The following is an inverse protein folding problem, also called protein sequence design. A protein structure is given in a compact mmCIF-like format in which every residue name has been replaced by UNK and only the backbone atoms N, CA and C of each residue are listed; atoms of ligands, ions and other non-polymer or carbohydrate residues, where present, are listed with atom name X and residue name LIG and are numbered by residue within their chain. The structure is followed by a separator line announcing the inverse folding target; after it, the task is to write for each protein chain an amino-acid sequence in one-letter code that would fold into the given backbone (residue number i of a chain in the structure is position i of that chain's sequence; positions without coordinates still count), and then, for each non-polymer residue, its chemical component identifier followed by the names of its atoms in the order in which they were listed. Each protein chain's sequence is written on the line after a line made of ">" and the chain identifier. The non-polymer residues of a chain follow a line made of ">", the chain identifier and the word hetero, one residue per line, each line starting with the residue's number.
data_IF_125324647101
#
_entry.id   IF_125324647101
#
_cell.length_a   1.000
_cell.length_b   1.000
_cell.length_c   1.000
_cell.angle_alpha   90.00
_cell.angle_beta   90.00
_cell.angle_gamma   90.00
#
_symmetry.space_group_name_H-M   'P 1'
#
loop_
_entity.id
_entity.type
_entity.pdbx_description
1 polymer ?
#
# COMPACT_ATOMS: atom_id res chain seq x y z
N UNK A 1 23.88 -18.10 -4.29
CA UNK A 1 24.45 -18.87 -2.90
C UNK A 1 25.00 -18.31 -2.48
N UNK A 2 25.07 -17.95 -1.12
CA UNK A 2 26.49 -17.21 -0.31
C UNK A 2 27.07 -18.10 0.21
N UNK A 3 28.22 -17.78 0.71
CA UNK A 3 29.37 -18.83 1.34
C UNK A 3 29.29 -18.27 2.81
N UNK A 4 29.34 -19.97 3.30
CA UNK A 4 28.88 -19.85 4.80
C UNK A 4 29.34 -18.91 5.95
N UNK A 5 31.28 -18.43 5.43
CA UNK A 5 31.62 -17.76 5.92
C UNK A 5 30.83 -15.76 6.06
N UNK A 6 30.56 -15.57 5.04
CA UNK A 6 29.62 -14.11 4.81
C UNK A 6 28.47 -14.27 5.60
N UNK A 7 27.70 -15.19 6.30
CA UNK A 7 26.90 -15.34 6.93
C UNK A 7 27.33 -15.17 8.41
N UNK A 8 28.32 -15.84 8.56
CA UNK A 8 29.35 -15.68 10.11
C UNK A 8 30.27 -14.75 10.37
N UNK A 9 29.85 -13.66 9.32
CA UNK A 9 30.48 -12.71 9.56
C UNK A 9 29.65 -11.55 9.77
N UNK A 10 28.02 -12.10 9.79
CA UNK A 10 26.80 -11.30 10.28
C UNK A 10 27.09 -11.10 11.51
N UNK A 11 27.52 -12.46 12.01
CA UNK A 11 28.28 -11.87 13.96
C UNK A 11 28.42 -10.86 14.26
N UNK A 12 29.40 -10.40 13.30
CA UNK A 12 30.63 -9.40 14.21
C UNK A 12 30.09 -8.05 13.98
N UNK A 13 28.53 -7.72 13.46
CA UNK A 13 27.90 -6.75 13.09
C UNK A 13 27.04 -6.10 14.87
N UNK A 14 26.44 -5.24 14.83
CA UNK A 14 25.24 -4.97 16.01
C UNK A 14 24.26 -5.25 15.46
N UNK A 15 24.11 -6.85 16.05
CA UNK A 15 22.38 -7.25 15.51
C UNK A 15 21.42 -6.83 17.23
N UNK A 16 20.45 -7.04 15.98
CA UNK A 16 19.06 -6.82 17.13
C UNK A 16 18.54 -7.81 18.10
N UNK A 17 18.07 -7.95 19.11
CA UNK A 17 17.98 -8.98 20.18
C UNK A 17 17.07 -10.03 19.46
N UNK A 18 17.88 -10.99 19.69
CA UNK A 18 17.38 -12.44 18.60
C UNK A 18 17.81 -12.57 17.39
N UNK A 19 18.70 -11.49 16.55
CA UNK A 19 18.50 -12.03 15.55
C UNK A 19 20.06 -13.21 15.55
N UNK A 20 20.54 -13.09 16.35
CA UNK A 20 21.59 -14.26 16.35
C UNK A 20 21.60 -16.11 16.29
N UNK A 21 20.14 -15.94 16.87
CA UNK A 21 19.40 -17.64 16.73
C UNK A 21 19.07 -17.65 15.44
N UNK A 22 18.21 -16.71 14.55
CA UNK A 22 18.38 -16.59 13.39
C UNK A 22 19.45 -16.78 12.38
N UNK A 23 20.69 -16.20 12.67
CA UNK A 23 21.92 -16.32 11.86
C UNK A 23 22.32 -17.84 12.08
N UNK A 24 22.30 -18.40 13.22
CA UNK A 24 22.53 -19.64 13.47
C UNK A 24 21.90 -20.64 12.61
N UNK A 25 20.45 -20.70 11.94
CA UNK A 25 19.79 -21.30 11.48
C UNK A 25 19.89 -20.85 9.95
N UNK A 26 20.05 -19.80 9.92
CA UNK A 26 20.28 -19.65 8.42
C UNK A 26 22.26 -19.94 8.06
N UNK A 27 23.15 -20.04 8.77
CA UNK A 27 24.03 -21.01 8.85
C UNK A 27 23.92 -22.33 8.21
N UNK A 28 23.22 -22.85 9.07
CA UNK A 28 22.62 -24.51 8.75
C UNK A 28 21.96 -25.01 7.92
N UNK A 29 21.61 -23.81 6.94
CA UNK A 29 20.73 -23.67 5.62
C UNK A 29 21.50 -23.12 4.47
N UNK A 30 22.23 -22.64 4.64
CA UNK A 30 23.22 -21.61 3.66
C UNK A 30 23.36 -21.93 1.89
N UNK A 31 23.33 -23.22 1.59
CA UNK A 31 22.79 -23.54 0.22
C UNK A 31 21.55 -23.44 -0.42
N UNK A 32 20.59 -23.06 0.90
CA UNK A 32 19.34 -22.71 -0.01
C UNK A 32 19.05 -20.86 0.63
N UNK A 33 19.86 -20.01 0.59
CA UNK A 33 20.11 -18.80 1.18
C UNK A 33 21.25 -18.31 0.31
N UNK A 34 20.47 -17.17 -0.15
CA UNK A 34 20.90 -16.31 -1.32
C UNK A 34 21.31 -14.73 -0.70
N UNK A 35 22.62 -13.75 -0.76
CA UNK A 35 22.31 -12.77 -0.07
C UNK A 35 22.34 -11.89 -1.36
N UNK A 36 21.23 -11.20 -0.98
CA UNK A 36 20.79 -10.22 -1.68
C UNK A 36 21.18 -8.68 -0.61
N UNK A 37 22.58 -7.92 -1.50
CA UNK A 37 22.86 -6.61 -0.63
C UNK A 37 22.29 -5.38 -1.60
N UNK A 38 21.17 -5.31 -0.67
CA UNK A 38 20.51 -3.86 -1.36
C UNK A 38 20.64 -2.64 -1.18
N UNK A 39 22.11 -2.37 -1.45
CA UNK A 39 22.78 -0.93 -0.87
C UNK A 39 22.34 -0.12 -1.82
N UNK A 40 20.86 0.52 -0.75
CA UNK A 40 20.15 1.87 -0.66
C UNK A 40 21.07 3.16 -0.35
N UNK A 41 22.84 3.06 -0.54
CA UNK A 41 23.72 3.60 0.20
C UNK A 41 23.49 5.38 0.03
N UNK A 42 23.44 5.80 -1.36
CA UNK A 42 23.41 7.31 -1.81
C UNK A 42 21.87 7.56 -2.81
N UNK A 43 20.21 7.00 -2.49
CA UNK A 43 19.44 7.59 -3.08
C UNK A 43 18.67 8.39 -2.03
N UNK A 44 17.58 9.40 -1.89
CA UNK A 44 16.60 9.81 -1.40
C UNK A 44 15.75 8.86 -1.12
N UNK A 45 15.54 8.21 0.39
CA UNK A 45 15.01 7.27 0.82
C UNK A 45 13.82 7.62 1.76
N UNK A 46 12.81 7.23 2.04
CA UNK A 46 11.57 7.49 3.02
C UNK A 46 11.20 5.86 3.03
N UNK A 47 11.32 5.39 4.77
CA UNK A 47 11.68 4.70 4.87
C UNK A 47 10.08 4.97 6.01
N UNK A 48 9.02 3.58 6.03
CA UNK A 48 8.20 3.90 6.82
C UNK A 48 7.65 2.66 7.08
N UNK A 49 7.75 2.50 8.74
CA UNK A 49 7.62 0.96 9.78
C UNK A 49 7.00 1.30 10.75
N UNK A 50 6.29 -0.13 11.05
CA UNK A 50 5.18 -0.37 12.83
C UNK A 50 6.17 0.87 13.64
N UNK A 51 7.09 0.96 13.48
CA UNK A 51 8.13 1.51 14.84
C UNK A 51 8.54 2.68 14.78
N UNK A 52 8.20 3.47 13.46
CA UNK A 52 8.64 4.84 13.21
C UNK A 52 8.62 5.23 11.55
N UNK A 53 9.05 5.91 11.24
CA UNK A 53 9.77 6.94 9.98
C UNK A 53 11.16 7.67 10.37
N UNK A 54 11.67 7.04 8.78
CA UNK A 54 12.87 8.03 8.50
C UNK A 54 13.10 8.29 7.02
N UNK A 55 13.74 9.25 7.26
CA UNK A 55 13.56 10.20 5.86
C UNK A 55 15.21 10.67 5.81
N UNK A 56 15.82 10.15 4.70
CA UNK A 56 16.89 10.31 4.29
C UNK A 56 17.46 11.03 3.09
N UNK A 57 17.36 12.28 2.47
CA UNK A 57 17.36 12.79 1.46
C UNK A 57 18.44 13.93 1.39
N UNK A 58 18.90 14.30 0.36
CA UNK A 58 20.22 15.06 0.10
C UNK A 58 19.34 16.62 0.27
N UNK A 59 20.21 17.51 1.19
CA UNK A 59 19.83 19.13 0.80
C UNK A 59 21.43 19.56 0.98
N UNK A 60 21.48 20.55 -0.31
CA UNK A 60 23.09 21.16 -0.76
C UNK A 60 24.15 19.96 -0.53
N UNK A 61 23.95 18.89 -1.38
CA UNK A 61 25.18 18.27 -1.71
C UNK A 61 25.35 17.41 -0.18
N UNK A 62 24.58 17.22 1.59
CA UNK A 62 24.31 16.46 2.43
C UNK A 62 23.57 15.82 2.43
N UNK A 63 23.36 14.70 3.08
CA UNK A 63 22.62 13.82 3.50
C UNK A 63 22.19 14.36 4.61
N UNK A 64 20.86 14.60 5.22
CA UNK A 64 19.96 15.25 5.86
C UNK A 64 18.97 14.07 6.07
N UNK A 65 19.10 13.46 7.53
CA UNK A 65 18.39 12.35 8.03
C UNK A 65 17.38 13.21 9.04
N UNK A 66 16.12 12.47 8.73
CA UNK A 66 14.85 13.27 10.06
C UNK A 66 14.10 11.86 10.45
N UNK A 67 13.88 11.69 11.51
CA UNK A 67 12.58 10.96 12.26
C UNK A 67 11.52 11.39 12.80
N UNK A 68 11.35 12.27 12.80
CA UNK A 68 9.80 13.27 13.25
C UNK A 68 8.89 13.57 12.18
N UNK A 69 7.70 13.48 12.35
CA UNK A 69 6.74 12.97 11.19
C UNK A 69 6.85 14.63 10.84
N UNK A 70 7.30 16.28 11.56
CA UNK A 70 6.89 17.40 11.19
C UNK A 70 8.13 17.61 10.32
N UNK A 71 9.11 17.20 11.08
CA UNK A 71 10.92 17.42 10.51
C UNK A 71 10.73 16.61 8.82
N UNK A 72 9.85 15.47 8.15
CA UNK A 72 10.37 14.97 7.62
C UNK A 72 9.50 15.12 6.06
N UNK A 73 8.02 15.90 6.68
CA UNK A 73 6.73 16.64 6.05
C UNK A 73 8.06 17.91 5.20
N UNK A 74 8.71 18.53 6.37
CA UNK A 74 9.57 19.78 5.59
C UNK A 74 10.53 19.34 5.10
N UNK A 75 11.11 18.49 5.01
CA UNK A 75 12.45 17.97 4.60
C UNK A 75 11.64 17.33 2.77
N UNK A 76 10.64 16.81 2.53
CA UNK A 76 9.97 16.35 1.97
C UNK A 76 9.27 17.02 1.26
N UNK A 77 8.78 18.04 1.58
CA UNK A 77 8.63 19.58 0.56
C UNK A 77 9.54 20.34 -0.13
N UNK A 78 10.65 20.27 0.31
CA UNK A 78 11.76 20.93 -0.32
C UNK A 78 12.62 20.06 -1.08
N UNK A 79 12.58 18.73 -0.92
CA UNK A 79 13.11 18.32 -1.84
C UNK A 79 12.21 17.86 -3.41
N UNK A 80 10.81 17.62 -3.22
CA UNK A 80 9.47 17.34 -4.08
C UNK A 80 9.64 18.34 -5.23
N UNK A 81 10.07 19.62 -5.19
CA UNK A 81 10.53 20.63 -5.68
C UNK A 81 11.45 20.37 -7.04
N UNK A 82 12.25 19.49 -6.38
CA UNK A 82 13.60 19.34 -7.47
C UNK A 82 13.53 18.60 -8.85
N UNK A 83 12.08 17.71 -8.72
CA UNK A 83 11.96 16.40 -9.87
C UNK A 83 12.80 15.41 -10.06
N UNK A 84 13.07 14.75 -8.44
CA UNK A 84 13.95 13.78 -8.48
C UNK A 84 13.21 12.69 -7.56
N UNK A 85 14.22 11.58 -8.42
CA UNK A 85 13.13 10.32 -7.85
C UNK A 85 13.55 9.80 -6.02
N UNK A 86 12.31 9.51 -5.37
CA UNK A 86 12.06 9.47 -3.70
C UNK A 86 11.98 7.89 -3.96
N UNK A 87 12.76 7.39 -3.22
CA UNK A 87 12.34 5.79 -3.16
C UNK A 87 12.00 5.63 -1.40
N UNK A 88 10.61 4.97 -1.56
CA UNK A 88 9.72 4.49 -0.21
C UNK A 88 9.86 2.99 -0.21
N UNK A 89 10.34 3.15 1.14
CA UNK A 89 10.49 1.34 1.81
C UNK A 89 8.84 1.47 2.88
N UNK A 90 7.88 0.37 2.84
CA UNK A 90 7.12 0.73 3.41
C UNK A 90 7.11 -0.83 4.55
N UNK A 91 6.92 -1.15 5.60
CA UNK A 91 7.04 -1.96 6.43
C UNK A 91 5.51 -1.58 7.34
N UNK A 92 4.70 -1.45 7.01
CA UNK A 92 3.50 -1.52 7.67
C UNK A 92 2.73 -3.12 8.36
N UNK A 93 2.40 -3.40 9.27
CA UNK A 93 1.15 -4.31 9.18
C UNK A 93 0.41 -4.07 8.69
N UNK A 94 -0.35 -4.92 8.42
CA UNK A 94 -2.00 -5.00 7.52
C UNK A 94 -2.92 -4.33 8.86
N UNK A 95 -3.53 -3.38 8.92
CA UNK A 95 -4.32 -3.33 9.38
C UNK A 95 -5.61 -4.49 9.39
N UNK A 96 -5.93 -5.42 10.71
CA UNK A 96 -6.94 -6.24 10.57
C UNK A 96 -8.48 -5.09 10.26
N UNK A 97 -8.52 -4.90 9.41
CA UNK A 97 -10.34 -5.01 8.72
C UNK A 97 -11.05 -5.60 9.16
N UNK A 98 -11.99 -4.93 10.26
CA UNK A 98 -13.29 -5.92 11.09
C UNK A 98 -13.47 -6.69 9.84
N UNK A 99 -14.34 -7.92 10.06
CA UNK A 99 -15.00 -8.79 9.01
C UNK A 99 -16.12 -7.54 8.91
N UNK A 100 -16.71 -6.95 9.20
CA UNK A 100 -17.74 -6.39 9.42
C UNK A 100 -17.69 -5.04 8.78
N UNK A 101 -16.60 -4.60 8.21
CA UNK A 101 -15.61 -3.42 7.21
C UNK A 101 -15.36 -4.35 6.35
N UNK A 102 -14.72 -5.82 6.53
CA UNK A 102 -14.73 -6.22 4.58
C UNK A 102 -16.07 -6.32 4.02
N UNK A 103 -17.08 -7.13 4.60
CA UNK A 103 -18.46 -7.56 4.04
C UNK A 103 -18.82 -5.79 3.40
N UNK A 104 -18.77 -4.91 4.29
CA UNK A 104 -19.22 -3.93 3.63
C UNK A 104 -18.58 -3.28 2.02
N UNK A 105 -16.88 -3.40 2.28
CA UNK A 105 -16.54 -2.96 1.56
C UNK A 105 -16.63 -4.18 -0.24
N UNK A 106 -17.03 -5.48 0.28
CA UNK A 106 -17.63 -6.72 -0.68
C UNK A 106 -18.44 -5.66 -1.29
N UNK A 107 -19.61 -5.38 -0.38
CA UNK A 107 -20.90 -5.28 -0.97
C UNK A 107 -20.90 -4.29 -1.42
N UNK A 108 -20.07 -3.03 -1.29
CA UNK A 108 -19.85 -1.58 -2.47
C UNK A 108 -19.12 -1.89 -3.77
N UNK A 109 -17.99 -2.78 -3.44
CA UNK A 109 -17.53 -3.47 -4.73
C UNK A 109 -18.52 -4.14 -5.43
N UNK A 110 -19.05 -4.82 -5.13
CA UNK A 110 -20.05 -5.44 -6.33
C UNK A 110 -21.07 -4.88 -6.68
N UNK A 111 -21.47 -3.82 -5.71
CA UNK A 111 -22.68 -2.87 -6.30
C UNK A 111 -22.03 -2.29 -7.61
N UNK A 112 -20.87 -1.82 -6.90
CA UNK A 112 -20.08 -0.69 -7.96
C UNK A 112 -19.89 -1.11 -9.49
N UNK A 113 -19.42 -2.71 -9.19
CA UNK A 113 -19.26 -3.60 -10.52
C UNK A 113 -20.68 -3.85 -11.13
N UNK A 114 -21.73 -3.99 -10.56
CA UNK A 114 -23.22 -4.29 -10.96
C UNK A 114 -23.36 -2.76 -11.73
N UNK A 115 -23.13 -1.72 -11.15
CA UNK A 115 -23.64 -0.04 -12.25
C UNK A 115 -22.68 -0.38 -13.21
N UNK A 116 -21.21 -0.70 -13.50
CA UNK A 116 -20.51 -0.29 -14.57
C UNK A 116 -20.87 -1.34 -15.76
N UNK A 117 -20.91 -2.72 -15.15
CA UNK A 117 -21.68 -3.46 -15.97
C UNK A 117 -23.28 -3.12 -16.50
N UNK A 118 -24.47 -2.63 -15.81
CA UNK A 118 -25.51 -1.70 -16.25
C UNK A 118 -25.41 -0.53 -17.22
N UNK A 119 -23.98 0.09 -17.17
CA UNK A 119 -24.05 1.19 -17.52
C UNK A 119 -23.67 0.58 -19.24
N UNK A 120 -22.81 -0.73 -19.44
CA UNK A 120 -22.37 -1.08 -20.35
C UNK A 120 -23.19 -1.80 -21.37
N UNK A 121 -24.56 -2.50 -20.65
CA UNK A 121 -25.35 -2.96 -21.11
C UNK A 121 -26.25 -1.67 -21.90
N UNK A 122 -26.63 -0.47 -21.23
CA UNK A 122 -27.47 0.22 -21.60
C UNK A 122 -26.33 1.01 -22.88
N UNK A 123 -24.79 1.16 -22.81
CA UNK A 123 -24.73 1.47 -24.02
C UNK A 123 -24.91 0.59 -25.37
N UNK A 124 -24.90 -0.70 -25.25
CA UNK A 124 -25.05 -1.42 -26.04
C UNK A 124 -26.77 -1.34 -26.47
N UNK A 125 -27.61 -1.63 -25.67
CA UNK A 125 -28.77 -1.27 -26.13
C UNK A 125 -29.15 -0.04 -26.78
N UNK A 126 -28.45 1.05 -26.71
CA UNK A 126 -28.57 2.29 -27.65
C UNK A 126 -28.17 1.82 -29.09
N UNK A 127 -26.54 1.36 -29.04
CA UNK A 127 -26.35 0.83 -30.37
C UNK A 127 -26.75 0.19 -31.35
N UNK A 128 -27.74 -1.36 -30.76
CA UNK A 128 -28.56 -2.13 -30.86
C UNK A 128 -30.34 -1.40 -31.22
N UNK A 129 -30.25 -0.34 -31.23
CA UNK A 129 -31.54 -0.10 -30.34
C UNK A 129 -33.01 -0.66 -30.06
N UNK A 130 -32.17 -1.69 -29.26
CA UNK A 130 -33.02 -2.65 -28.48
C UNK A 130 -33.42 -1.79 -27.13
N UNK A 131 -34.76 -1.20 -27.09
CA UNK A 131 -35.96 -0.58 -26.17
C UNK A 131 -35.74 -0.80 -24.97
N UNK A 132 -36.25 -2.56 -24.62
CA UNK A 132 -36.68 -2.77 -23.87
C UNK A 132 -35.53 -3.61 -22.88
N UNK A 133 -34.26 -3.59 -23.76
CA UNK A 133 -33.39 -3.91 -22.78
C UNK A 133 -32.81 -2.83 -22.15
N UNK A 134 -32.63 -1.66 -22.90
CA UNK A 134 -32.41 -0.39 -22.31
C UNK A 134 -33.24 0.10 -20.95
N UNK A 135 -34.52 0.07 -21.62
CA UNK A 135 -35.73 0.63 -19.78
C UNK A 135 -35.39 -0.72 -18.97
N UNK A 136 -35.01 -1.98 -19.08
CA UNK A 136 -34.76 -2.29 -17.98
C UNK A 136 -33.10 -2.44 -17.12
N UNK A 137 -32.29 -2.27 -17.95
CA UNK A 137 -31.02 -1.88 -17.14
C UNK A 137 -31.14 -0.38 -16.42
N UNK A 138 -31.89 0.19 -17.34
CA UNK A 138 -32.19 1.79 -16.85
C UNK A 138 -32.57 1.39 -15.41
N UNK A 139 -34.00 1.03 -15.33
CA UNK A 139 -34.96 0.96 -13.98
C UNK A 139 -33.89 0.40 -12.97
N UNK A 140 -33.19 -0.52 -13.52
CA UNK A 140 -31.88 -1.60 -12.37
C UNK A 140 -31.00 -0.54 -11.78
N UNK A 141 -30.31 0.06 -12.62
CA UNK A 141 -29.27 1.33 -12.51
C UNK A 141 -29.76 2.53 -11.23
N UNK A 142 -30.99 2.88 -11.96
CA UNK A 142 -32.34 3.63 -10.82
C UNK A 142 -32.18 3.34 -9.74
N UNK A 143 -32.40 1.59 -8.92
CA UNK A 143 -32.90 0.97 -8.04
C UNK A 143 -31.57 0.60 -7.24
N UNK A 144 -30.53 0.73 -8.07
CA UNK A 144 -29.27 0.70 -7.17
C UNK A 144 -28.43 1.76 -6.93
N UNK A 145 -29.38 2.74 -7.31
CA UNK A 145 -28.95 4.43 -7.22
C UNK A 145 -29.92 4.81 -6.30
N UNK A 146 -30.33 4.84 -6.19
CA UNK A 146 -31.38 5.06 -5.12
C UNK A 146 -31.44 4.41 -3.39
N UNK A 147 -31.45 3.50 -3.43
CA UNK A 147 -30.42 2.37 -2.80
C UNK A 147 -29.59 3.09 -1.88
N UNK A 148 -28.41 3.93 -2.49
CA UNK A 148 -27.34 4.33 -1.64
C UNK A 148 -27.91 5.58 -1.10
N UNK A 149 -28.65 6.53 -1.51
CA UNK A 149 -29.02 7.74 -0.70
C UNK A 149 -29.72 6.71 0.74
N UNK A 150 -30.57 6.16 0.75
CA UNK A 150 -31.47 5.93 1.86
C UNK A 150 -30.72 5.17 2.68
N UNK A 151 -29.43 4.75 2.85
CA UNK A 151 -28.75 3.71 3.33
C UNK A 151 -27.46 5.04 4.15
N UNK A 152 -27.10 5.77 3.32
CA UNK A 152 -25.85 7.21 3.36
C UNK A 152 -26.87 7.59 4.81
N UNK A 153 -27.93 8.04 4.80
CA UNK A 153 -28.53 8.90 5.22
C UNK A 153 -28.60 8.38 7.34
N UNK A 154 -28.46 7.08 7.26
CA UNK A 154 -29.29 6.37 8.29
C UNK A 154 -27.82 6.65 9.23
N UNK A 155 -26.58 6.60 8.74
CA UNK A 155 -25.12 6.37 9.66
C UNK A 155 -24.68 7.66 9.90
N UNK A 156 -25.21 8.48 10.20
CA UNK A 156 -24.47 9.60 10.75
C UNK A 156 -25.32 9.87 12.49
N UNK A 157 -24.43 8.63 13.37
CA UNK A 157 -24.84 8.92 14.48
C UNK A 157 -24.26 10.55 15.35
N UNK A 158 -24.51 11.58 14.80
CA UNK A 158 -23.98 12.65 15.86
C UNK A 158 -23.12 12.28 17.17
N UNK A 159 -21.74 12.16 16.83
CA UNK A 159 -20.92 12.10 18.31
C UNK A 159 -20.55 14.34 18.27
#
# INVERSE_FOLDING_TARGET
>A
MIAKEELLQLKTKILPTGAEYILDFLVASHEQVELTNIVLENVPLLIIGRHGMIARIYENNRIVKASHPKEIHALLKRFLQRNETLYVFINLPDLPIPEEVTQVLEEVKDRSRRKDELRRVIDAALDDKDRDLFLQASRELNDLSENDFAKTSQGYVRF
#
